data_IF_016571487107
#
_entry.id   IF_016571487107
#
_cell.length_a   1.000
_cell.length_b   1.000
_cell.length_c   1.000
_cell.angle_alpha   90.00
_cell.angle_beta   90.00
_cell.angle_gamma   90.00
#
_symmetry.space_group_name_H-M   'P 1'
#
loop_
_entity.id
_entity.type
_entity.pdbx_description
1 polymer ?
#
# COMPACT_ATOMS: atom_id res chain seq x y z
N UNK A 1 -28.51 32.85 -15.95
CA UNK A 1 -27.06 32.10 -15.53
C UNK A 1 -27.49 31.10 -14.85
N UNK A 2 -27.60 29.68 -15.49
CA UNK A 2 -28.27 28.48 -14.89
C UNK A 2 -27.20 27.62 -13.84
N UNK A 3 -26.23 28.07 -14.10
CA UNK A 3 -25.32 26.79 -13.20
C UNK A 3 -24.56 28.10 -11.95
N UNK A 4 -25.00 28.33 -10.94
CA UNK A 4 -24.63 28.41 -9.36
C UNK A 4 -23.22 27.72 -9.68
N UNK A 5 -22.18 28.19 -10.01
CA UNK A 5 -20.55 27.13 -9.91
C UNK A 5 -20.41 26.93 -8.20
N UNK A 6 -20.84 25.88 -7.90
CA UNK A 6 -20.92 25.32 -6.61
C UNK A 6 -19.28 25.00 -6.25
N UNK A 7 -18.85 25.63 -5.50
CA UNK A 7 -17.14 25.79 -4.94
C UNK A 7 -16.78 24.24 -4.64
N UNK A 8 -17.92 23.42 -3.73
CA UNK A 8 -18.29 21.93 -3.68
C UNK A 8 -17.48 20.99 -4.74
N UNK A 9 -16.59 20.93 -5.35
CA UNK A 9 -16.25 20.16 -6.45
C UNK A 9 -16.25 18.45 -5.96
N UNK A 10 -16.13 18.61 -5.02
CA UNK A 10 -15.93 17.17 -4.60
C UNK A 10 -17.36 16.15 -4.49
N UNK A 11 -18.64 16.92 -4.26
CA UNK A 11 -19.46 16.32 -4.57
C UNK A 11 -19.96 15.83 -6.05
N UNK A 12 -18.74 15.89 -7.27
CA UNK A 12 -19.13 15.25 -8.31
C UNK A 12 -17.66 13.91 -8.47
N UNK A 13 -17.51 13.61 -6.77
CA UNK A 13 -16.83 12.13 -6.42
C UNK A 13 -17.77 10.89 -6.30
N UNK A 14 -17.30 9.84 -6.37
CA UNK A 14 -17.71 8.85 -6.11
C UNK A 14 -17.69 9.15 -4.27
N UNK A 15 -18.99 8.17 -3.49
CA UNK A 15 -18.82 8.11 -2.03
C UNK A 15 -16.96 7.80 -1.50
N UNK A 16 -16.71 6.73 -2.21
CA UNK A 16 -15.79 6.21 -1.91
C UNK A 16 -14.39 7.07 -2.32
N UNK A 17 -14.39 7.74 -3.34
CA UNK A 17 -13.20 8.62 -3.35
C UNK A 17 -13.09 9.83 -2.86
N UNK A 18 -14.23 10.11 -2.45
CA UNK A 18 -14.58 11.50 -1.67
C UNK A 18 -13.84 10.73 -0.60
N UNK A 19 -14.47 9.72 0.09
CA UNK A 19 -13.91 9.64 1.63
C UNK A 19 -12.29 9.32 1.39
N UNK A 20 -11.61 8.74 0.37
CA UNK A 20 -10.20 8.40 -0.01
C UNK A 20 -9.53 9.85 0.20
N UNK A 21 -10.11 10.60 -0.48
CA UNK A 21 -9.37 11.94 -0.82
C UNK A 21 -9.46 12.83 0.43
N UNK A 22 -10.58 13.29 1.28
CA UNK A 22 -11.07 13.40 2.93
C UNK A 22 -9.38 12.70 3.83
N UNK A 23 -9.45 11.84 3.61
CA UNK A 23 -8.22 10.76 4.15
C UNK A 23 -6.64 11.26 3.57
N UNK A 24 -6.78 11.41 3.14
CA UNK A 24 -5.42 11.66 2.43
C UNK A 24 -4.99 12.98 2.64
N UNK A 25 -5.98 14.17 2.54
CA UNK A 25 -6.11 15.40 2.87
C UNK A 25 -5.58 15.73 4.51
N UNK A 26 -5.98 14.68 5.24
CA UNK A 26 -6.17 14.57 6.37
C UNK A 26 -4.71 14.17 6.83
N UNK A 27 -4.27 13.38 6.69
CA UNK A 27 -2.94 12.57 6.26
C UNK A 27 -2.01 13.62 5.79
N UNK A 28 -2.47 14.14 5.26
CA UNK A 28 -1.51 15.60 4.11
C UNK A 28 -0.97 16.74 4.98
N UNK A 29 -1.86 16.93 5.78
CA UNK A 29 -1.76 18.24 6.71
C UNK A 29 -0.77 18.56 8.11
N UNK A 30 -0.58 16.87 8.21
CA UNK A 30 0.81 16.56 9.08
C UNK A 30 1.85 17.44 8.42
N UNK A 31 1.86 17.70 7.04
CA UNK A 31 2.72 18.92 6.83
C UNK A 31 2.06 19.95 6.22
N UNK A 32 1.00 20.42 7.31
CA UNK A 32 0.81 21.78 6.99
C UNK A 32 1.70 23.05 7.53
N UNK A 33 3.06 22.96 8.43
CA UNK A 33 3.70 24.11 8.35
C UNK A 33 4.93 24.12 6.98
N UNK A 34 5.44 22.68 6.13
CA UNK A 34 5.39 22.81 5.05
C UNK A 34 5.00 23.56 3.82
N UNK A 35 3.30 22.91 3.47
CA UNK A 35 2.91 24.13 2.38
C UNK A 35 2.17 25.35 2.60
N UNK A 36 2.45 25.70 4.07
CA UNK A 36 2.09 27.64 4.36
C UNK A 36 3.09 28.29 3.99
N UNK A 37 4.29 27.36 4.21
CA UNK A 37 5.21 28.26 4.11
C UNK A 37 6.17 28.85 2.54
N UNK A 38 5.60 27.52 1.46
CA UNK A 38 5.84 27.74 0.26
C UNK A 38 5.43 28.78 -0.52
N UNK A 39 5.75 29.48 -1.76
CA UNK A 39 5.34 29.82 -2.29
C UNK A 39 4.40 29.90 -3.32
N UNK A 40 4.38 28.57 -3.36
CA UNK A 40 2.90 27.60 -4.21
C UNK A 40 2.53 26.81 -3.46
N UNK A 41 1.45 27.32 -2.51
CA UNK A 41 0.97 26.30 -1.62
C UNK A 41 -0.06 25.52 -2.26
N UNK A 42 -0.52 25.47 -3.59
CA UNK A 42 -1.31 24.34 -4.32
C UNK A 42 0.00 23.32 -4.59
N UNK A 43 0.63 23.76 -5.01
CA UNK A 43 1.78 22.14 -5.54
C UNK A 43 2.60 22.17 -4.41
N UNK A 44 2.66 22.71 -3.29
CA UNK A 44 3.26 21.95 -2.37
C UNK A 44 2.41 21.08 -1.05
N UNK A 45 0.79 21.85 -1.28
CA UNK A 45 -0.30 20.45 -0.64
C UNK A 45 -0.01 19.05 -1.92
N UNK A 46 0.02 19.06 -2.65
CA UNK A 46 0.30 18.13 -3.62
C UNK A 46 1.45 17.48 -3.73
N UNK A 47 2.51 17.51 -3.63
CA UNK A 47 4.09 17.23 -3.12
C UNK A 47 3.48 16.26 -1.84
N UNK A 48 2.83 17.44 -0.50
CA UNK A 48 2.88 16.87 0.27
C UNK A 48 1.69 15.02 0.47
N UNK A 49 0.64 14.97 -0.44
CA UNK A 49 0.01 14.31 -0.84
C UNK A 49 0.75 13.22 -1.57
N UNK A 50 1.05 13.73 -2.07
CA UNK A 50 2.19 12.45 -2.79
C UNK A 50 3.30 11.83 -2.34
N UNK A 51 3.74 12.38 -0.90
CA UNK A 51 4.22 11.91 0.07
C UNK A 51 4.28 10.86 0.83
N UNK A 52 2.62 11.14 1.11
CA UNK A 52 1.96 10.36 2.14
C UNK A 52 1.43 8.95 1.18
N UNK A 53 0.97 9.39 0.11
CA UNK A 53 1.12 8.22 -0.59
C UNK A 53 2.05 7.03 -0.68
N UNK A 54 3.31 7.87 -1.12
CA UNK A 54 4.55 6.96 -1.28
C UNK A 54 5.04 5.98 0.10
N UNK A 55 4.44 6.55 1.37
CA UNK A 55 4.69 6.14 2.54
C UNK A 55 3.60 4.87 2.62
N UNK A 56 2.80 5.05 2.09
CA UNK A 56 1.46 3.91 2.44
C UNK A 56 1.61 2.82 1.30
N UNK A 57 2.87 3.12 -0.09
CA UNK A 57 3.07 1.93 -0.88
C UNK A 57 4.04 1.09 -0.67
N UNK A 58 5.35 2.15 0.48
CA UNK A 58 5.96 1.31 1.06
C UNK A 58 5.88 0.39 1.79
N UNK A 59 4.30 0.98 2.95
CA UNK A 59 4.37 -0.18 3.99
C UNK A 59 3.27 -1.10 3.21
N UNK A 60 3.27 -1.33 2.25
CA UNK A 60 2.16 -2.24 1.14
C UNK A 60 3.12 -3.39 0.70
N UNK A 61 4.68 -2.32 -0.09
CA UNK A 61 5.65 -2.92 -0.50
C UNK A 61 6.10 -3.71 0.53
N UNK A 62 6.76 -3.80 1.25
CA UNK A 62 6.90 -4.18 3.07
C UNK A 62 6.24 -5.23 3.40
N UNK A 63 5.00 -5.23 3.16
CA UNK A 63 3.82 -6.45 3.92
C UNK A 63 3.72 -7.55 2.92
N UNK A 64 3.99 -7.17 1.51
CA UNK A 64 3.93 -8.23 -0.06
C UNK A 64 5.33 -8.94 0.14
N UNK A 65 6.54 -8.09 0.81
CA UNK A 65 7.72 -9.44 1.02
C UNK A 65 7.91 -9.84 1.77
N UNK A 66 6.90 -9.38 2.96
CA UNK A 66 7.05 -10.71 4.33
C UNK A 66 5.80 -11.82 3.95
N UNK A 67 5.28 -11.88 2.90
CA UNK A 67 4.34 -12.42 2.66
C UNK A 67 5.05 -13.46 1.55
N UNK A 68 5.52 -13.19 0.46
CA UNK A 68 6.53 -13.53 0.08
C UNK A 68 7.63 -14.86 0.75
N UNK A 69 8.41 -13.91 1.35
CA UNK A 69 9.07 -14.77 2.22
C UNK A 69 8.89 -15.90 3.03
N UNK A 70 7.29 -15.72 3.44
CA UNK A 70 6.75 -16.60 4.34
C UNK A 70 6.24 -17.77 3.83
N UNK A 71 5.54 -17.36 1.99
CA UNK A 71 5.63 -18.65 1.25
C UNK A 71 6.54 -19.52 1.07
N UNK A 72 7.65 -18.60 0.37
CA UNK A 72 8.90 -19.67 -0.10
C UNK A 72 9.54 -20.51 1.42
N UNK A 73 9.42 -19.73 2.49
CA UNK A 73 9.91 -20.42 3.68
C UNK A 73 8.49 -21.81 3.30
N UNK A 74 7.70 -21.96 3.53
CA UNK A 74 6.35 -22.90 3.44
C UNK A 74 6.78 -23.83 2.62
N UNK A 75 6.90 -23.30 1.20
CA UNK A 75 7.41 -24.20 -0.09
C UNK A 75 8.91 -24.95 0.00
N UNK A 76 9.72 -24.95 0.74
CA UNK A 76 10.74 -25.20 1.04
C UNK A 76 10.58 -25.93 1.99
N UNK A 77 9.67 -26.03 2.84
CA UNK A 77 9.61 -26.84 3.99
C UNK A 77 8.93 -27.87 3.39
N UNK A 78 7.98 -27.90 2.84
CA UNK A 78 7.24 -28.79 1.86
C UNK A 78 8.52 -29.46 0.76
N UNK A 79 9.21 -28.92 0.30
CA UNK A 79 9.72 -29.71 -0.76
C UNK A 79 11.39 -30.73 0.12
N UNK A 80 11.41 -30.38 1.53
CA UNK A 80 12.22 -30.74 2.37
C UNK A 80 11.50 -32.03 2.87
N UNK A 81 10.31 -31.87 3.33
CA UNK A 81 9.83 -33.31 4.07
C UNK A 81 9.45 -33.92 2.55
N UNK A 82 8.86 -33.70 1.62
CA UNK A 82 9.19 -34.69 0.59
C UNK A 82 10.13 -35.67 0.04
N UNK A 83 11.54 -35.11 0.10
CA UNK A 83 12.37 -35.29 -0.43
C UNK A 83 13.04 -36.72 1.23
N UNK A 84 12.96 -36.19 2.09
CA UNK A 84 13.00 -36.96 3.78
C UNK A 84 12.03 -38.13 3.24
N UNK A 85 10.74 -37.85 2.82
CA UNK A 85 10.27 -39.36 2.44
C UNK A 85 10.53 -40.19 1.32
N UNK A 86 10.56 -39.68 0.09
CA UNK A 86 11.33 -40.41 -0.81
C UNK A 86 12.69 -41.11 -0.30
N UNK A 87 13.76 -40.97 0.41
CA UNK A 87 14.31 -41.32 1.01
C UNK A 87 14.24 -42.30 1.66
N UNK A 88 13.24 -42.25 2.46
CA UNK A 88 12.43 -43.01 3.44
C UNK A 88 12.03 -44.26 2.77
N UNK A 89 10.99 -43.95 1.84
CA UNK A 89 10.94 -44.59 1.32
C UNK A 89 11.67 -46.32 -0.09
N UNK A 90 12.95 -45.23 -0.36
CA UNK A 90 14.30 -45.83 -1.17
C UNK A 90 14.71 -46.91 -0.19
N UNK A 91 15.03 -46.61 1.64
CA UNK A 91 15.55 -47.07 2.14
C UNK A 91 14.65 -48.55 2.87
N UNK A 92 13.34 -48.12 3.14
CA UNK A 92 12.68 -49.37 3.17
C UNK A 92 12.52 -50.81 2.20
N UNK A 93 12.12 -50.31 1.29
CA UNK A 93 12.78 -50.97 -0.31
C UNK A 93 13.69 -51.82 -0.52
N UNK A 94 15.20 -51.56 -0.04
CA UNK A 94 16.35 -52.17 0.40
C UNK A 94 16.42 -53.43 1.39
N UNK A 95 15.66 -53.19 2.33
CA UNK A 95 15.11 -54.16 3.50
C UNK A 95 14.47 -55.25 3.07
#
# INVERSE_FOLDING_TARGET
MLFKQDDNWKKYLGMEDEEHLNDLLRKSSRHRGAYKNSDDVKMAQMWCAMLEMRKENIILQKRLRRMEEFFDSILEKHRKHEREKLELVESLEKF
#
